data_IF_475145866409
#
_entry.id   IF_475145866409
#
_cell.length_a   1.000
_cell.length_b   1.000
_cell.length_c   1.000
_cell.angle_alpha   90.00
_cell.angle_beta   90.00
_cell.angle_gamma   90.00
#
_symmetry.space_group_name_H-M   'P 1'
#
loop_
_entity.id
_entity.type
_entity.pdbx_description
1 polymer ?
#
# COMPACT_ATOMS: atom_id res chain seq x y z
N UNK A 1 4.31 -37.52 -3.25
CA UNK A 1 3.07 -37.09 -3.10
C UNK A 1 2.61 -36.35 -1.81
N UNK A 2 3.18 -37.44 -0.77
CA UNK A 2 2.48 -36.86 0.46
C UNK A 2 3.28 -35.86 0.70
N UNK A 3 5.08 -35.92 0.59
CA UNK A 3 5.85 -34.51 1.14
C UNK A 3 4.96 -33.42 0.51
N UNK A 4 5.66 -33.54 -1.27
CA UNK A 4 4.51 -32.27 -1.93
C UNK A 4 3.58 -31.60 -1.80
N UNK A 5 2.69 -32.36 -1.07
CA UNK A 5 1.25 -31.58 0.03
C UNK A 5 2.16 -30.98 0.80
N UNK A 6 2.23 -31.63 1.70
CA UNK A 6 2.85 -31.23 2.84
C UNK A 6 3.43 -29.94 3.27
N UNK A 7 4.41 -29.76 1.82
CA UNK A 7 5.49 -29.06 1.58
C UNK A 7 4.75 -27.53 1.12
N UNK A 8 3.75 -27.37 0.13
CA UNK A 8 3.02 -26.93 -0.49
C UNK A 8 1.92 -26.12 1.03
N UNK A 9 1.18 -27.07 1.81
CA UNK A 9 0.07 -26.84 2.95
C UNK A 9 0.97 -25.73 3.99
N UNK A 10 2.51 -26.03 3.99
CA UNK A 10 3.45 -25.42 5.16
C UNK A 10 3.97 -23.89 4.31
N UNK A 11 3.88 -23.88 2.83
CA UNK A 11 4.33 -22.55 2.23
C UNK A 11 2.59 -21.63 2.42
N UNK A 12 1.94 -22.26 1.99
CA UNK A 12 0.20 -21.73 2.09
C UNK A 12 -0.02 -20.84 3.07
N UNK A 13 0.62 -21.70 4.56
CA UNK A 13 0.61 -21.21 5.54
C UNK A 13 1.40 -19.87 6.01
N UNK A 14 2.72 -20.11 5.62
CA UNK A 14 3.26 -19.16 5.79
C UNK A 14 2.77 -17.41 5.15
N UNK A 15 2.23 -18.00 3.72
CA UNK A 15 2.23 -16.51 3.43
C UNK A 15 1.12 -16.12 3.78
N UNK A 16 -0.07 -16.69 4.13
CA UNK A 16 -1.34 -16.49 5.15
C UNK A 16 -1.14 -15.14 5.95
N UNK A 17 -0.02 -15.62 6.64
CA UNK A 17 0.00 -15.24 7.83
C UNK A 17 1.17 -14.23 7.91
N UNK A 18 2.28 -14.01 6.52
CA UNK A 18 2.93 -12.94 6.63
C UNK A 18 2.55 -11.62 6.56
N UNK A 19 3.36 -10.86 7.37
CA UNK A 19 3.36 -9.33 7.94
C UNK A 19 2.96 -8.20 6.84
N UNK A 20 3.36 -8.61 5.55
CA UNK A 20 3.06 -7.64 4.47
C UNK A 20 2.02 -8.03 3.53
N UNK A 21 1.95 -7.34 2.61
CA UNK A 21 0.64 -7.71 1.62
C UNK A 21 1.19 -8.12 0.93
N UNK A 22 0.33 -9.04 0.11
CA UNK A 22 0.49 -10.13 -0.41
C UNK A 22 -0.52 -10.69 -1.31
N UNK A 23 -0.37 -10.30 -2.95
CA UNK A 23 -1.62 -10.09 -3.85
C UNK A 23 -0.66 -11.29 -5.04
N UNK A 24 -1.72 -11.86 -5.69
CA UNK A 24 -0.93 -12.70 -7.06
C UNK A 24 -3.14 -12.50 -7.97
N UNK A 25 -2.51 -11.89 -8.87
CA UNK A 25 -3.17 -12.03 -9.96
C UNK A 25 -3.53 -12.08 -11.20
N UNK A 26 -4.14 -13.13 -12.07
CA UNK A 26 -4.11 -13.62 -13.09
C UNK A 26 -3.48 -12.59 -14.14
N UNK A 27 -3.35 -13.52 -15.85
CA UNK A 27 -3.33 -12.40 -16.99
C UNK A 27 -4.45 -11.49 -17.09
N UNK A 28 -5.13 -11.60 -16.68
CA UNK A 28 -6.83 -10.63 -17.09
C UNK A 28 -7.09 -10.10 -15.59
N UNK A 29 -5.93 -9.56 -15.14
CA UNK A 29 -6.12 -9.41 -13.66
C UNK A 29 -6.75 -9.41 -12.56
N UNK A 30 -7.58 -10.36 -12.77
CA UNK A 30 -8.08 -10.85 -11.56
C UNK A 30 -7.51 -11.47 -10.58
N UNK A 31 -8.12 -11.32 -9.01
CA UNK A 31 -7.24 -12.22 -8.43
C UNK A 31 -7.36 -13.84 -8.64
N UNK A 32 -6.04 -13.84 -7.68
CA UNK A 32 -6.14 -16.00 -7.63
C UNK A 32 -5.57 -16.24 -5.96
N UNK A 33 -5.02 -14.75 -5.22
CA UNK A 33 -4.46 -15.14 -4.04
C UNK A 33 -4.39 -13.52 -3.61
N UNK A 34 -5.26 -13.34 -2.22
CA UNK A 34 -4.39 -12.47 -1.21
C UNK A 34 -4.18 -13.10 -0.02
N UNK A 35 -3.12 -12.65 1.15
CA UNK A 35 -3.13 -13.17 2.28
C UNK A 35 -4.37 -12.29 3.06
N UNK A 36 -4.33 -13.05 4.43
CA UNK A 36 -5.34 -12.44 5.42
C UNK A 36 -4.91 -11.20 6.12
N UNK A 37 -3.73 -10.26 5.71
CA UNK A 37 -3.76 -8.57 6.03
C UNK A 37 -4.25 -8.15 4.62
N UNK A 38 -4.12 -8.29 3.54
CA UNK A 38 -4.49 -7.91 2.70
C UNK A 38 -5.80 -7.65 2.29
N UNK A 39 -7.03 -9.00 2.74
CA UNK A 39 -8.02 -9.03 2.44
C UNK A 39 -8.55 -8.64 3.55
N UNK A 40 -7.96 -8.09 4.77
CA UNK A 40 -9.06 -7.55 6.12
C UNK A 40 -8.54 -5.99 5.58
N UNK A 41 -7.08 -5.74 5.40
CA UNK A 41 -6.85 -3.93 4.47
C UNK A 41 -7.82 -3.65 4.03
N UNK A 42 -8.13 -4.58 2.93
CA UNK A 42 -9.25 -3.68 1.70
C UNK A 42 -10.98 -3.94 2.36
N UNK A 43 -11.29 -4.23 3.27
CA UNK A 43 -12.21 -5.30 4.35
C UNK A 43 -12.99 -5.94 3.38
N UNK A 44 -12.83 -6.62 2.38
CA UNK A 44 -13.78 -7.51 1.43
C UNK A 44 -13.42 -8.92 2.10
N UNK A 45 -14.36 -10.15 2.10
CA UNK A 45 -13.98 -11.27 2.59
C UNK A 45 -13.13 -11.91 1.40
N UNK A 46 -12.64 -13.08 1.38
CA UNK A 46 -11.81 -13.55 0.58
C UNK A 46 -12.82 -14.31 -0.54
N UNK A 47 -14.42 -14.90 -0.29
CA UNK A 47 -14.84 -15.57 -1.42
C UNK A 47 -15.17 -13.83 -2.54
N UNK A 48 -15.74 -12.71 -1.91
CA UNK A 48 -15.77 -11.96 -2.50
C UNK A 48 -14.63 -11.35 -3.53
N UNK A 49 -13.74 -10.90 -3.13
CA UNK A 49 -12.17 -10.23 -3.44
C UNK A 49 -11.76 -10.96 -4.68
N UNK A 50 -12.05 -12.73 -4.38
CA UNK A 50 -11.25 -13.50 -5.51
C UNK A 50 -12.27 -13.35 -6.92
N UNK A 51 -13.73 -12.90 -6.67
CA UNK A 51 -14.42 -12.72 -7.90
C UNK A 51 -13.77 -11.43 -8.54
N UNK A 52 -13.25 -10.59 -7.80
CA UNK A 52 -12.95 -9.18 -8.66
C UNK A 52 -11.92 -9.22 -9.26
N UNK A 53 -11.85 -8.03 -10.07
CA UNK A 53 -10.35 -7.83 -10.77
C UNK A 53 -9.83 -6.51 -9.89
N UNK A 54 -8.48 -6.68 -10.21
CA UNK A 54 -7.09 -5.71 -9.26
C UNK A 54 -7.81 -4.47 -9.81
N UNK A 55 -7.66 -4.30 -11.37
CA UNK A 55 -7.79 -3.27 -11.34
C UNK A 55 -9.63 -2.19 -11.36
N UNK A 56 -10.10 -2.90 -10.56
CA UNK A 56 -11.58 -2.70 -10.65
C UNK A 56 -11.57 -1.71 -9.40
N UNK A 57 -10.38 -1.91 -8.31
CA UNK A 57 -9.92 -1.65 -7.04
C UNK A 57 -9.26 -0.39 -7.22
N UNK A 58 -8.58 -0.05 -8.13
CA UNK A 58 -7.79 1.16 -8.15
C UNK A 58 -8.82 2.55 -8.47
N UNK A 59 -8.06 3.93 -7.76
CA UNK A 59 -8.65 4.85 -7.71
C UNK A 59 -8.74 5.25 -9.73
N UNK A 60 -9.18 6.18 -10.52
CA UNK A 60 -8.64 6.37 -11.53
C UNK A 60 -7.46 6.99 -11.55
N UNK A 61 -6.96 7.64 -10.60
CA UNK A 61 -5.56 8.45 -10.63
C UNK A 61 -4.36 7.31 -10.94
N UNK A 62 -4.42 6.20 -9.92
CA UNK A 62 -3.69 5.15 -10.28
C UNK A 62 -3.99 3.90 -11.09
N UNK A 63 -4.91 4.32 -12.29
CA UNK A 63 -5.13 3.01 -13.23
C UNK A 63 -3.99 2.76 -13.94
N UNK A 64 -3.69 4.17 -14.46
CA UNK A 64 -2.79 4.32 -15.96
C UNK A 64 -1.53 3.72 -15.30
N UNK A 65 -1.07 4.28 -14.16
CA UNK A 65 0.25 4.10 -13.91
C UNK A 65 0.58 2.76 -13.71
N UNK A 66 -0.38 1.91 -12.83
CA UNK A 66 -0.65 0.65 -12.55
C UNK A 66 -0.36 -0.25 -13.49
N UNK A 67 -1.78 -0.25 -14.23
CA UNK A 67 -1.41 -0.57 -16.30
C UNK A 67 0.25 -0.95 -16.44
N UNK A 68 0.78 0.49 -16.68
CA UNK A 68 2.09 0.17 -17.61
C UNK A 68 3.18 -0.62 -16.15
N UNK A 69 2.99 -0.15 -15.15
CA UNK A 69 3.93 -1.28 -14.47
C UNK A 69 3.43 -2.66 -14.90
N UNK A 70 2.32 -3.20 -14.89
CA UNK A 70 1.91 -4.91 -15.00
C UNK A 70 2.52 -5.18 -16.47
N UNK A 71 2.29 -4.05 -17.47
CA UNK A 71 3.28 -4.28 -18.84
C UNK A 71 4.41 -4.20 -18.74
N UNK A 72 5.30 -3.74 -18.10
CA UNK A 72 6.52 -3.70 -17.45
C UNK A 72 7.09 -4.85 -17.21
N UNK A 73 6.36 -4.98 -16.14
CA UNK A 73 6.18 -6.30 -15.30
C UNK A 73 6.11 -7.96 -16.71
N UNK A 74 5.36 -7.87 -17.23
CA UNK A 74 4.75 -9.15 -18.37
C UNK A 74 6.41 -9.26 -19.16
N UNK A 75 6.49 -7.93 -19.67
CA UNK A 75 8.14 -8.05 -20.60
C UNK A 75 9.09 -8.46 -19.60
N UNK A 76 9.40 -7.69 -18.52
CA UNK A 76 10.92 -7.84 -17.79
C UNK A 76 10.70 -8.83 -17.03
N UNK A 77 9.77 -9.21 -16.43
CA UNK A 77 9.39 -10.16 -15.30
C UNK A 77 9.64 -9.32 -13.98
N UNK A 78 9.87 -8.48 -13.50
CA UNK A 78 9.95 -7.54 -13.41
C UNK A 78 9.25 -5.96 -12.95
N UNK A 79 8.61 -6.04 -11.78
CA UNK A 79 8.80 -4.35 -11.55
C UNK A 79 9.14 -3.59 -10.15
N UNK A 80 9.91 -2.53 -10.27
CA UNK A 80 10.56 -1.60 -9.78
C UNK A 80 8.99 -1.03 -8.36
N UNK A 81 9.14 -0.94 -7.07
CA UNK A 81 8.26 -0.32 -6.35
C UNK A 81 7.84 0.68 -6.98
N UNK A 82 6.36 0.85 -7.07
CA UNK A 82 5.74 1.72 -7.57
C UNK A 82 3.91 1.72 -6.86
N UNK A 83 3.67 2.94 -6.48
CA UNK A 83 2.60 3.24 -5.64
C UNK A 83 1.02 3.24 -6.64
N UNK A 84 0.11 2.41 -5.92
CA UNK A 84 -1.05 2.68 -6.17
C UNK A 84 -2.10 2.89 -5.21
N UNK A 85 -3.09 3.74 -5.58
CA UNK A 85 -4.34 3.70 -4.82
C UNK A 85 -5.59 2.81 -5.03
N UNK A 86 -5.74 2.26 -3.65
CA UNK A 86 -6.77 1.21 -3.76
C UNK A 86 -8.48 2.00 -3.26
N UNK A 87 -9.26 1.66 -3.92
CA UNK A 87 -10.64 1.35 -3.01
C UNK A 87 -11.06 0.73 -2.22
N UNK A 88 -11.46 0.40 -0.65
CA UNK A 88 -11.80 -0.34 0.28
C UNK A 88 -13.22 -0.75 -0.21
N UNK A 89 -14.20 -1.78 0.45
CA UNK A 89 -15.41 -2.16 0.00
C UNK A 89 -16.00 -0.33 0.95
N UNK A 90 -15.88 -0.09 1.83
CA UNK A 90 -16.62 1.16 2.36
C UNK A 90 -15.96 2.62 1.67
N UNK A 91 -15.46 2.17 0.25
CA UNK A 91 -14.55 3.47 -0.39
C UNK A 91 -13.82 4.37 0.12
N UNK A 92 -13.29 4.04 1.55
CA UNK A 92 -12.36 5.16 1.96
C UNK A 92 -11.02 4.27 0.91
N UNK A 93 -9.85 5.03 0.49
CA UNK A 93 -8.75 4.78 -0.04
C UNK A 93 -7.51 4.23 1.07
N UNK A 94 -7.38 3.30 0.11
CA UNK A 94 -5.64 2.42 0.90
C UNK A 94 -4.73 2.81 0.03
N UNK A 95 -3.39 3.41 0.48
CA UNK A 95 -2.24 3.76 -0.70
C UNK A 95 -0.92 2.82 -0.20
N UNK A 96 -0.99 1.52 -1.40
CA UNK A 96 -0.22 0.99 -1.19
C UNK A 96 1.32 0.90 -2.09
N UNK A 97 2.65 0.59 -1.32
CA UNK A 97 3.88 0.82 -2.28
C UNK A 97 4.14 -1.15 -2.93
N UNK A 98 3.96 -1.07 -3.99
CA UNK A 98 3.43 -2.27 -4.14
C UNK A 98 4.99 -2.40 -5.52
N UNK A 99 6.02 -3.61 -5.33
CA UNK A 99 6.68 -4.56 -5.90
C UNK A 99 6.30 -5.74 -6.59
N UNK A 100 6.51 -6.19 -8.18
CA UNK A 100 6.03 -7.30 -8.24
C UNK A 100 6.82 -8.40 -9.02
N UNK A 101 6.89 -9.46 -9.36
CA UNK A 101 7.62 -10.41 -9.89
C UNK A 101 6.31 -11.53 -11.10
N UNK A 102 7.02 -11.69 -12.59
CA UNK A 102 6.07 -12.60 -13.06
C UNK A 102 6.46 -13.87 -12.86
N UNK A 103 5.37 -15.02 -12.27
CA UNK A 103 5.47 -16.20 -12.17
C UNK A 103 4.87 -16.82 -13.65
N UNK A 104 5.71 -17.74 -13.34
CA UNK A 104 5.17 -19.19 -14.24
C UNK A 104 3.78 -19.42 -14.44
N UNK A 105 3.08 -19.59 -15.65
CA UNK A 105 1.70 -19.83 -16.37
C UNK A 105 0.70 -18.55 -16.41
N UNK A 106 1.52 -17.48 -16.46
CA UNK A 106 0.75 -16.26 -16.64
C UNK A 106 0.37 -15.52 -15.20
N UNK A 107 0.75 -15.43 -14.36
CA UNK A 107 0.25 -14.53 -12.97
C UNK A 107 1.23 -14.23 -12.65
N UNK A 108 1.07 -13.21 -11.67
CA UNK A 108 1.93 -11.66 -11.56
C UNK A 108 2.25 -11.75 -9.54
N UNK A 109 2.89 -12.01 -9.12
CA UNK A 109 2.91 -11.60 -7.83
C UNK A 109 3.47 -10.56 -7.34
N UNK A 110 2.89 -9.86 -6.51
CA UNK A 110 3.12 -9.02 -5.92
C UNK A 110 3.02 -8.49 -4.49
N UNK A 111 4.09 -7.97 -4.12
CA UNK A 111 4.55 -7.58 -2.28
C UNK A 111 4.41 -6.26 -2.39
N UNK A 112 4.16 -6.35 -1.17
CA UNK A 112 4.29 -4.97 -0.73
C UNK A 112 3.65 -4.10 1.13
N UNK A 113 3.60 -2.84 0.82
CA UNK A 113 3.58 -2.07 2.04
C UNK A 113 2.33 -1.07 2.24
N UNK A 114 1.90 -0.84 3.51
CA UNK A 114 0.38 -0.23 3.58
C UNK A 114 1.10 1.30 3.63
N UNK A 115 0.86 2.41 3.10
CA UNK A 115 1.50 3.84 3.09
C UNK A 115 0.32 4.50 3.79
N UNK A 116 -0.43 4.83 4.56
CA UNK A 116 -1.92 5.19 4.82
C UNK A 116 -1.52 6.17 6.00
N UNK A 117 -0.96 5.31 6.79
CA UNK A 117 0.04 5.54 8.14
C UNK A 117 0.68 7.03 8.21
N UNK A 118 1.49 6.40 7.18
CA UNK A 118 3.22 7.50 7.18
C UNK A 118 2.40 8.88 6.35
N UNK A 119 1.29 8.71 5.34
CA UNK A 119 0.85 10.05 4.84
C UNK A 119 -0.16 10.40 5.68
N UNK A 120 -0.53 10.01 6.18
CA UNK A 120 -1.67 10.59 6.85
C UNK A 120 -0.59 11.64 8.43
N UNK A 121 0.12 10.80 9.00
CA UNK A 121 1.65 11.68 9.73
C UNK A 121 1.87 12.84 9.15
N UNK A 122 2.42 12.79 7.59
CA UNK A 122 2.97 13.92 6.90
C UNK A 122 2.16 14.64 6.77
N UNK A 123 0.82 14.39 6.46
CA UNK A 123 -0.11 15.89 5.96
C UNK A 123 -0.43 16.23 6.91
N UNK A 124 -0.42 15.83 8.67
CA UNK A 124 -1.03 16.64 9.63
C UNK A 124 0.40 17.40 10.08
N UNK A 125 1.52 16.69 9.68
CA UNK A 125 3.18 17.83 10.31
C UNK A 125 2.62 18.62 9.26
N UNK A 126 2.64 18.96 8.15
CA UNK A 126 2.87 19.88 7.24
C UNK A 126 1.90 20.68 7.39
N UNK A 127 0.17 20.45 7.46
CA UNK A 127 -0.53 21.03 8.28
C UNK A 127 -0.28 22.09 9.32
N UNK A 128 0.22 21.30 10.95
CA UNK A 128 0.61 21.77 11.53
C UNK A 128 1.79 22.75 11.68
N UNK A 129 2.78 22.51 10.96
CA UNK A 129 3.87 23.44 10.26
C UNK A 129 3.20 24.72 9.77
N UNK A 130 2.04 24.71 8.88
CA UNK A 130 1.89 25.84 8.24
C UNK A 130 0.92 27.14 9.37
N UNK A 131 0.19 25.73 9.79
CA UNK A 131 -1.07 26.84 11.17
C UNK A 131 -0.09 27.90 12.17
N UNK A 132 1.45 26.74 12.67
CA UNK A 132 2.15 27.48 13.69
C UNK A 132 2.42 28.87 13.28
N UNK A 133 3.07 28.38 11.59
CA UNK A 133 3.74 29.57 10.93
C UNK A 133 2.60 30.70 10.70
N UNK A 134 1.55 30.30 10.66
CA UNK A 134 0.45 31.38 10.97
C UNK A 134 0.21 31.91 11.71
N UNK A 135 -0.05 31.48 12.83
CA UNK A 135 -0.22 31.82 13.69
C UNK A 135 1.01 32.70 14.49
N UNK A 136 2.16 32.42 14.33
CA UNK A 136 3.62 33.79 14.55
C UNK A 136 3.58 34.77 13.99
N UNK A 137 2.95 34.62 12.81
CA UNK A 137 3.10 35.46 11.32
C UNK A 137 2.11 36.81 11.97
N UNK A 138 0.54 36.18 12.57
CA UNK A 138 -0.28 36.74 13.08
C UNK A 138 -0.32 37.85 14.28
N UNK A 139 0.70 37.12 15.02
CA UNK A 139 1.21 38.04 16.42
C UNK A 139 1.68 38.99 16.40
N UNK A 140 1.49 40.35 16.77
CA UNK A 140 1.91 41.72 16.59
C UNK A 140 3.13 41.92 17.18
N UNK A 141 3.33 40.70 18.16
CA UNK A 141 4.12 40.82 19.14
C UNK A 141 5.35 40.15 19.13
N UNK A 142 6.70 40.07 19.57
CA UNK A 142 7.88 39.32 19.33
C UNK A 142 7.63 37.80 20.54
N UNK A 143 7.64 36.78 19.74
CA UNK A 143 7.67 35.64 20.43
C UNK A 143 9.16 35.47 20.43
N UNK A 144 9.38 34.82 21.84
CA UNK A 144 11.08 34.37 22.52
C UNK A 144 10.86 32.94 23.01
N UNK A 145 11.55 32.10 22.21
CA UNK A 145 11.21 30.91 23.12
C UNK A 145 12.48 30.52 23.64
N UNK A 146 12.47 29.97 25.11
CA UNK A 146 13.77 29.61 25.83
C UNK A 146 13.98 27.83 25.70
N UNK A 147 15.20 27.54 26.44
CA UNK A 147 15.16 26.08 26.71
C UNK A 147 14.94 25.89 27.72
N UNK A 148 14.69 24.68 28.87
CA UNK A 148 14.82 25.01 30.19
C UNK A 148 16.13 25.35 30.91
N UNK A 149 17.19 25.86 30.25
CA UNK A 149 18.32 26.49 30.80
C UNK A 149 18.09 27.64 30.80
N UNK A 150 17.50 28.49 29.65
CA UNK A 150 17.21 29.92 29.71
C UNK A 150 17.48 30.51 28.78
N UNK A 151 18.25 29.49 28.02
CA UNK A 151 18.89 30.31 26.29
C UNK A 151 17.64 30.27 25.57
N UNK A 152 18.04 31.20 24.79
CA UNK A 152 17.28 31.09 23.16
C UNK A 152 17.22 30.09 22.09
N UNK A 153 16.38 29.34 21.81
CA UNK A 153 16.09 28.68 20.80
C UNK A 153 15.94 29.58 19.41
N UNK A 154 17.21 29.26 18.53
CA UNK A 154 17.04 30.15 17.08
C UNK A 154 16.74 29.04 16.38
#
# INVERSE_FOLDING_TARGET
MKESLEYQENLEEIFRDFSNITIIIKDNYNFSYLNRLTTNLLGFNESEILEMSFIELLTPDSLENCIDNIRLLRETGFCQPFIVNLLKKNSEIVSLELSGIKLDNGRFFFMGKNLSLERLRKEKLEYLEEFNKNILNSIGEGIVVLNPQGNIIK
#
